data_IF_589199511034
#
_entry.id   IF_589199511034
#
_cell.length_a   1.000
_cell.length_b   1.000
_cell.length_c   1.000
_cell.angle_alpha   90.00
_cell.angle_beta   90.00
_cell.angle_gamma   90.00
#
_symmetry.space_group_name_H-M   'P 1'
#
loop_
_entity.id
_entity.type
_entity.pdbx_description
1 polymer ?
#
# COMPACT_ATOMS: atom_id res chain seq x y z
N UNK A 1 -15.66 -27.22 -27.49
CA UNK A 1 -15.33 -27.22 -25.94
C UNK A 1 -14.23 -26.21 -25.17
N UNK A 2 -14.09 -25.18 -26.08
CA UNK A 2 -13.74 -23.60 -25.52
C UNK A 2 -14.28 -22.73 -24.82
N UNK A 3 -14.74 -23.21 -23.22
CA UNK A 3 -15.45 -22.05 -23.24
C UNK A 3 -14.60 -21.83 -21.30
N UNK A 4 -13.10 -21.05 -21.87
CA UNK A 4 -12.53 -20.98 -20.47
C UNK A 4 -11.90 -19.94 -20.95
N UNK A 5 -12.15 -18.37 -20.63
CA UNK A 5 -11.35 -17.62 -20.33
C UNK A 5 -10.26 -16.83 -21.03
N UNK A 6 -10.82 -15.75 -22.11
CA UNK A 6 -9.84 -15.49 -23.14
C UNK A 6 -8.81 -14.78 -22.20
N UNK A 7 -7.56 -14.91 -21.97
CA UNK A 7 -6.05 -14.39 -21.43
C UNK A 7 -5.92 -13.25 -22.48
N UNK A 8 -5.54 -12.34 -21.53
CA UNK A 8 -4.26 -11.22 -22.13
C UNK A 8 -5.33 -9.80 -23.22
N UNK A 9 -6.60 -10.08 -22.68
CA UNK A 9 -7.46 -9.03 -23.60
C UNK A 9 -6.93 -7.79 -23.00
N UNK A 10 -7.00 -6.96 -24.26
CA UNK A 10 -6.24 -5.59 -24.64
C UNK A 10 -7.27 -4.64 -24.32
N UNK A 11 -7.21 -3.49 -23.41
CA UNK A 11 -7.79 -2.67 -23.00
C UNK A 11 -8.18 -1.56 -23.43
N UNK A 12 -6.39 -1.24 -23.76
CA UNK A 12 -6.28 0.29 -24.56
C UNK A 12 -4.56 -0.27 -25.45
N UNK A 13 -4.64 0.43 -26.75
CA UNK A 13 -3.61 0.62 -27.42
C UNK A 13 -2.73 1.81 -27.29
N UNK A 14 -1.67 2.02 -27.26
CA UNK A 14 -0.98 3.12 -27.17
C UNK A 14 -0.66 4.17 -28.39
N UNK A 15 -1.34 4.62 -28.82
CA UNK A 15 -1.22 5.90 -30.17
C UNK A 15 -0.09 5.74 -30.49
N UNK A 16 0.37 5.37 -31.94
CA UNK A 16 1.80 5.11 -32.25
C UNK A 16 2.62 4.15 -31.88
N UNK A 17 1.70 3.03 -31.08
CA UNK A 17 2.79 2.04 -30.76
C UNK A 17 2.51 0.88 -32.02
N UNK A 18 3.64 -0.23 -31.86
CA UNK A 18 4.09 -1.11 -32.39
C UNK A 18 2.89 -1.91 -32.37
N UNK A 19 2.00 -1.68 -31.11
CA UNK A 19 0.84 -2.32 -31.50
C UNK A 19 -0.18 -2.30 -32.11
N UNK A 20 -0.19 -0.48 -32.17
CA UNK A 20 -1.42 0.33 -33.37
C UNK A 20 -0.65 -0.09 -34.89
N UNK A 21 0.37 0.14 -35.06
CA UNK A 21 0.71 -0.78 -36.40
C UNK A 21 0.37 -1.81 -36.54
N UNK A 22 1.12 -2.76 -35.63
CA UNK A 22 0.56 -4.71 -35.74
C UNK A 22 -1.04 -4.56 -36.07
N UNK A 23 -1.85 -3.73 -36.11
CA UNK A 23 -3.46 -3.75 -36.42
C UNK A 23 -4.16 -4.50 -34.88
N UNK A 24 -3.71 -4.33 -33.92
CA UNK A 24 -3.99 -4.77 -32.57
C UNK A 24 -5.17 -3.29 -32.32
N UNK A 25 -6.37 -4.02 -31.85
CA UNK A 25 -6.91 -3.10 -31.45
C UNK A 25 -7.87 -3.44 -29.93
N UNK A 26 -8.70 -2.38 -29.35
CA UNK A 26 -8.76 -2.80 -27.80
C UNK A 26 -10.16 -3.84 -28.16
N UNK A 27 -10.29 -5.12 -27.48
CA UNK A 27 -10.99 -6.19 -27.41
C UNK A 27 -10.63 -7.22 -27.65
N UNK A 28 -9.05 -6.69 -28.35
CA UNK A 28 -8.64 -7.72 -28.97
C UNK A 28 -7.86 -8.69 -28.04
N UNK A 29 -7.44 -10.24 -28.21
CA UNK A 29 -6.31 -10.71 -26.70
C UNK A 29 -5.08 -11.85 -27.51
N UNK A 30 -4.01 -11.02 -26.84
CA UNK A 30 -2.93 -11.38 -27.46
C UNK A 30 -2.66 -12.94 -26.56
N UNK A 31 -2.52 -13.98 -27.57
CA UNK A 31 -2.39 -15.65 -26.97
C UNK A 31 -1.04 -15.88 -26.87
N UNK A 32 -0.46 -16.08 -27.85
CA UNK A 32 0.60 -16.52 -27.99
C UNK A 32 1.88 -15.40 -28.60
N UNK A 33 2.77 -15.43 -28.15
CA UNK A 33 4.36 -14.75 -28.56
C UNK A 33 5.66 -16.09 -28.77
N UNK A 34 6.46 -15.89 -30.12
CA UNK A 34 7.00 -17.32 -30.53
C UNK A 34 6.41 -18.36 -30.35
N UNK A 35 5.48 -18.83 -30.41
CA UNK A 35 4.92 -19.98 -30.27
C UNK A 35 4.31 -20.67 -29.10
N UNK A 36 4.19 -19.59 -27.56
CA UNK A 36 4.43 -19.46 -26.32
C UNK A 36 3.35 -18.79 -26.15
N UNK A 37 1.96 -19.82 -25.39
CA UNK A 37 0.97 -19.62 -24.69
C UNK A 37 1.41 -18.45 -23.67
N UNK A 38 0.84 -16.94 -23.62
CA UNK A 38 1.14 -16.02 -22.77
C UNK A 38 0.26 -16.80 -21.40
N UNK A 39 1.01 -16.59 -19.89
CA UNK A 39 0.49 -17.26 -19.17
C UNK A 39 -0.14 -16.23 -18.17
N UNK A 40 0.67 -15.07 -17.91
CA UNK A 40 0.16 -14.01 -17.47
C UNK A 40 1.31 -12.62 -17.46
N UNK A 41 0.92 -11.48 -17.30
CA UNK A 41 1.77 -10.40 -17.13
C UNK A 41 3.29 -10.36 -17.29
N UNK A 42 4.01 -11.40 -16.83
CA UNK A 42 5.30 -11.46 -16.61
C UNK A 42 6.45 -12.07 -17.72
N UNK A 43 5.33 -13.71 -17.87
CA UNK A 43 5.34 -14.24 -19.35
C UNK A 43 5.13 -13.37 -20.30
N UNK A 44 4.39 -12.27 -20.76
CA UNK A 44 4.53 -11.35 -21.90
C UNK A 44 5.64 -10.94 -21.72
N UNK A 45 5.95 -10.01 -20.75
CA UNK A 45 7.33 -8.82 -20.94
C UNK A 45 8.58 -9.80 -20.49
N UNK A 46 8.53 -10.64 -20.65
CA UNK A 46 9.66 -12.10 -20.85
C UNK A 46 9.60 -12.43 -22.12
N UNK A 47 8.57 -12.57 -23.11
CA UNK A 47 8.55 -12.80 -24.50
C UNK A 47 8.79 -12.10 -25.40
N UNK A 48 8.25 -10.80 -25.19
CA UNK A 48 8.83 -9.70 -25.83
C UNK A 48 9.94 -8.89 -25.62
N UNK A 49 10.87 -9.56 -24.61
CA UNK A 49 12.43 -9.12 -24.81
C UNK A 49 12.90 -9.18 -25.85
N UNK A 50 12.60 -10.02 -27.06
CA UNK A 50 13.60 -10.46 -28.08
C UNK A 50 13.17 -9.36 -28.85
N UNK A 51 14.15 -8.99 -30.01
CA UNK A 51 14.33 -8.17 -31.10
C UNK A 51 13.11 -8.95 -32.30
N UNK A 52 12.93 -10.12 -32.42
CA UNK A 52 12.23 -10.43 -33.38
C UNK A 52 11.00 -11.40 -32.72
N UNK A 53 9.78 -11.06 -32.57
CA UNK A 53 8.48 -11.67 -32.69
C UNK A 53 7.49 -11.90 -33.56
N UNK A 54 6.82 -12.89 -32.98
CA UNK A 54 5.74 -13.63 -33.99
C UNK A 54 4.48 -13.68 -32.74
N UNK A 55 3.69 -12.99 -33.15
CA UNK A 55 2.27 -12.80 -32.21
C UNK A 55 1.52 -13.38 -33.07
N UNK A 56 0.54 -13.64 -32.04
CA UNK A 56 -0.82 -14.42 -32.39
C UNK A 56 -1.90 -13.88 -31.41
N UNK A 57 -2.46 -13.31 -32.05
CA UNK A 57 -4.18 -12.08 -31.69
C UNK A 57 -5.49 -12.90 -31.77
N UNK A 58 -6.15 -13.12 -30.99
CA UNK A 58 -7.39 -13.36 -30.92
C UNK A 58 -8.56 -12.18 -31.67
N UNK A 59 -8.70 -11.56 -32.15
CA UNK A 59 -9.73 -9.96 -32.73
C UNK A 59 -10.61 -10.66 -31.43
N UNK A 60 -11.62 -9.39 -31.33
CA UNK A 60 -12.83 -9.53 -31.13
C UNK A 60 -13.88 -10.40 -32.38
N UNK A 61 -13.87 -10.26 -33.26
CA UNK A 61 -15.01 -10.95 -34.35
C UNK A 61 -14.48 -12.60 -33.70
N UNK A 62 -13.64 -12.91 -33.29
CA UNK A 62 -13.26 -14.88 -33.36
C UNK A 62 -12.07 -14.95 -34.17
N UNK A 63 -11.22 -13.84 -35.27
CA UNK A 63 -10.27 -14.47 -36.16
C UNK A 63 -9.08 -14.27 -35.34
N UNK A 64 -8.01 -15.40 -35.61
CA UNK A 64 -6.64 -15.21 -35.63
C UNK A 64 -5.96 -14.32 -36.71
N UNK A 65 -5.19 -13.29 -36.48
CA UNK A 65 -4.04 -12.61 -36.84
C UNK A 65 -2.96 -13.36 -36.06
N UNK A 66 -2.24 -13.24 -36.72
CA UNK A 66 -0.66 -12.93 -36.76
C UNK A 66 0.44 -11.83 -37.38
N UNK A 67 0.94 -11.77 -36.88
CA UNK A 67 2.22 -10.46 -36.99
C UNK A 67 3.33 -10.97 -36.69
N UNK A 68 4.72 -10.67 -37.35
CA UNK A 68 5.59 -10.51 -37.14
C UNK A 68 6.04 -9.11 -36.72
N UNK A 69 6.83 -9.25 -36.04
CA UNK A 69 7.13 -7.87 -35.33
C UNK A 69 8.71 -7.92 -35.37
N UNK A 70 9.52 -6.96 -35.71
CA UNK A 70 11.07 -6.27 -35.79
C UNK A 70 10.86 -4.87 -34.46
N UNK A 71 11.28 -5.28 -33.58
CA UNK A 71 11.62 -4.17 -32.82
C UNK A 71 13.12 -3.94 -31.61
N UNK A 72 12.98 -2.74 -31.22
CA UNK A 72 14.51 -2.76 -30.48
C UNK A 72 13.87 -3.46 -29.09
N UNK A 73 15.32 -4.43 -28.41
CA UNK A 73 15.07 -4.97 -26.90
C UNK A 73 14.86 -4.24 -25.90
N UNK A 74 14.12 -3.04 -26.12
CA UNK A 74 13.77 -2.66 -24.79
C UNK A 74 12.67 -1.92 -24.98
N UNK A 75 11.97 -2.21 -26.33
CA UNK A 75 10.56 -1.15 -26.92
C UNK A 75 9.34 -2.39 -26.57
N UNK A 76 8.38 -1.53 -26.18
CA UNK A 76 7.12 -1.76 -25.87
C UNK A 76 6.29 -2.00 -27.23
N UNK A 77 5.20 -3.03 -26.57
CA UNK A 77 4.10 -3.34 -27.96
C UNK A 77 3.10 -2.21 -27.48
N UNK A 78 3.06 -0.99 -26.18
CA UNK A 78 2.58 -0.16 -26.21
C UNK A 78 0.83 -0.14 -26.10
N UNK A 79 0.66 -1.73 -25.32
CA UNK A 79 -0.88 -2.73 -24.88
C UNK A 79 -0.89 -2.73 -23.52
N UNK A 80 -1.84 -2.11 -23.18
CA UNK A 80 -2.27 -1.95 -21.79
C UNK A 80 -3.68 -3.11 -21.77
N UNK A 81 -3.52 -4.13 -20.92
CA UNK A 81 -4.48 -5.36 -20.57
C UNK A 81 -5.57 -5.02 -19.38
N UNK A 82 -6.73 -5.75 -19.51
CA UNK A 82 -8.09 -5.21 -18.63
C UNK A 82 -7.80 -5.57 -17.06
N UNK A 83 -6.53 -6.18 -16.91
CA UNK A 83 -6.31 -6.83 -15.60
C UNK A 83 -4.10 -6.78 -15.92
N UNK A 84 -3.91 -6.01 -14.86
CA UNK A 84 -2.04 -6.06 -14.29
C UNK A 84 -1.48 -7.04 -14.73
N UNK A 85 -1.93 -8.03 -13.78
CA UNK A 85 -1.33 -9.34 -14.23
C UNK A 85 -1.29 -10.68 -15.68
N UNK A 86 -2.67 -10.07 -16.66
CA UNK A 86 -3.04 -10.86 -17.51
C UNK A 86 -3.61 -12.32 -17.23
N UNK A 87 -4.36 -12.20 -15.96
CA UNK A 87 -4.87 -13.15 -15.25
C UNK A 87 -5.83 -12.70 -14.09
N UNK A 88 -6.22 -13.70 -13.31
CA UNK A 88 -6.83 -13.31 -12.43
C UNK A 88 -6.24 -13.89 -11.00
N UNK A 89 -6.13 -12.76 -10.00
CA UNK A 89 -5.43 -12.86 -8.89
C UNK A 89 -5.84 -14.13 -8.00
N UNK A 90 -4.15 -14.27 -7.36
CA UNK A 90 -4.89 -15.81 -6.66
C UNK A 90 -5.31 -15.13 -5.42
N UNK A 91 -6.63 -16.11 -4.90
CA UNK A 91 -7.28 -16.04 -3.51
C UNK A 91 -6.44 -16.08 -2.21
N UNK A 92 -6.33 -15.47 -1.44
CA UNK A 92 -5.64 -15.47 -0.29
C UNK A 92 -6.48 -16.95 0.93
N UNK A 93 -5.80 -18.34 0.82
CA UNK A 93 -6.64 -19.18 1.83
C UNK A 93 -6.46 -19.18 3.02
N UNK A 94 -5.47 -17.97 3.86
CA UNK A 94 -5.77 -17.63 5.36
C UNK A 94 -6.93 -17.03 5.71
N UNK A 95 -7.00 -17.31 7.06
CA UNK A 95 -8.60 -17.33 7.87
C UNK A 95 -7.74 -16.28 9.35
N UNK A 96 -6.43 -15.43 9.02
CA UNK A 96 -5.35 -14.62 9.90
C UNK A 96 -7.02 -14.33 10.77
N UNK A 97 -6.52 -14.22 12.46
CA UNK A 97 -6.86 -14.06 13.68
C UNK A 97 -7.14 -12.24 13.82
N UNK A 98 -5.79 -11.64 12.63
CA UNK A 98 -6.16 -10.67 12.82
C UNK A 98 -6.22 -9.55 11.29
N UNK A 99 -6.80 -10.46 10.29
CA UNK A 99 -7.51 -9.87 9.28
C UNK A 99 -8.28 -9.12 8.90
N UNK A 100 -7.89 -8.02 8.12
CA UNK A 100 -8.60 -6.27 8.07
C UNK A 100 -9.25 -6.85 7.30
N UNK A 101 -9.32 -7.47 6.28
CA UNK A 101 -10.81 -7.89 5.26
C UNK A 101 -11.96 -8.55 5.71
N UNK A 102 -11.58 -9.30 6.78
CA UNK A 102 -12.77 -9.88 7.77
C UNK A 102 -13.46 -9.39 8.82
N UNK A 103 -13.12 -8.18 8.60
CA UNK A 103 -13.28 -7.42 9.49
C UNK A 103 -14.40 -5.82 9.06
N UNK A 104 -14.07 -5.73 7.68
CA UNK A 104 -14.75 -5.01 6.77
C UNK A 104 -16.87 -5.16 6.97
N UNK A 105 -17.07 -4.06 7.08
CA UNK A 105 -18.77 -3.41 7.09
C UNK A 105 -19.01 -4.32 6.26
N UNK A 106 -20.61 -4.87 6.32
CA UNK A 106 -21.26 -5.43 5.29
C UNK A 106 -21.60 -4.55 3.83
N UNK A 107 -21.69 -5.00 2.78
CA UNK A 107 -22.34 -4.32 1.55
C UNK A 107 -21.48 -3.35 0.91
N UNK A 108 -20.21 -3.52 1.18
CA UNK A 108 -19.19 -2.53 0.62
C UNK A 108 -19.37 -3.27 -0.66
N UNK A 109 -18.21 -2.38 -1.98
CA UNK A 109 -17.78 -2.93 -3.01
C UNK A 109 -17.12 -4.73 -2.95
N UNK A 110 -17.37 -4.55 -3.92
CA UNK A 110 -16.83 -6.49 -3.77
C UNK A 110 -15.24 -6.39 -3.98
N UNK A 111 -14.69 -5.65 -4.47
CA UNK A 111 -13.16 -5.74 -4.50
C UNK A 111 -12.66 -5.26 -3.37
N UNK A 112 -13.48 -4.70 -2.29
CA UNK A 112 -12.55 -4.74 -0.79
C UNK A 112 -13.09 -5.55 0.13
N UNK A 113 -13.55 -6.98 -0.78
CA UNK A 113 -13.60 -8.49 -0.41
C UNK A 113 -12.50 -9.12 -0.44
N UNK A 114 -12.20 -8.68 -1.66
CA UNK A 114 -10.92 -9.64 -2.21
C UNK A 114 -9.74 -9.66 -1.40
N UNK A 115 -9.32 -10.66 -0.89
CA UNK A 115 -8.12 -10.80 -0.35
C UNK A 115 -7.01 -11.57 -1.65
N UNK A 116 -6.11 -10.78 -1.90
CA UNK A 116 -5.28 -11.80 -2.53
C UNK A 116 -4.03 -11.64 -1.90
N UNK A 117 -2.99 -12.60 -2.60
CA UNK A 117 -1.51 -13.79 -1.93
C UNK A 117 -1.35 -14.24 -3.09
N UNK A 118 -0.84 -13.02 -3.85
CA UNK A 118 -0.42 -13.60 -5.30
C UNK A 118 1.16 -13.02 -5.61
N UNK A 119 2.36 -13.61 -5.61
CA UNK A 119 3.23 -13.36 -5.95
C UNK A 119 3.66 -12.79 -7.23
N UNK A 120 2.65 -12.22 -8.40
CA UNK A 120 2.85 -11.58 -9.51
C UNK A 120 2.62 -10.20 -8.80
N UNK A 121 1.73 -10.11 -8.01
CA UNK A 121 1.26 -8.91 -7.42
C UNK A 121 1.94 -8.07 -6.74
N UNK A 122 2.98 -9.03 -6.09
CA UNK A 122 3.88 -8.86 -5.18
C UNK A 122 5.21 -7.89 -5.55
N UNK A 123 5.36 -9.05 -7.02
CA UNK A 123 6.72 -8.56 -7.66
C UNK A 123 6.24 -7.15 -8.15
N UNK A 124 5.14 -6.84 -8.82
CA UNK A 124 4.94 -5.66 -9.99
C UNK A 124 4.41 -4.72 -8.95
N UNK A 125 3.82 -4.52 -8.05
CA UNK A 125 2.85 -3.66 -7.35
C UNK A 125 3.85 -3.08 -5.95
N UNK A 126 4.38 -4.11 -5.31
CA UNK A 126 5.05 -4.58 -4.20
C UNK A 126 3.95 -4.70 -2.92
N UNK A 127 3.15 -5.63 -3.36
CA UNK A 127 2.03 -6.25 -2.25
C UNK A 127 2.51 -7.33 -1.23
N UNK A 128 2.21 -7.24 -0.27
CA UNK A 128 2.81 -7.91 0.71
C UNK A 128 1.73 -9.41 0.92
N UNK A 129 2.85 -10.48 0.27
CA UNK A 129 2.23 -12.38 0.36
C UNK A 129 2.73 -13.12 1.54
N UNK A 130 1.77 -13.86 1.49
CA UNK A 130 2.01 -14.54 2.77
C UNK A 130 2.93 -16.03 3.14
N UNK A 131 3.19 -16.20 1.59
CA UNK A 131 4.03 -17.56 0.89
C UNK A 131 3.31 -18.53 1.21
N UNK A 132 2.03 -18.35 1.43
CA UNK A 132 0.99 -20.01 1.86
C UNK A 132 0.61 -20.03 0.59
N UNK A 133 0.41 -19.40 -0.17
CA UNK A 133 -0.31 -20.11 -1.41
C UNK A 133 0.77 -20.36 -2.37
N UNK A 134 1.89 -20.02 -2.43
CA UNK A 134 3.29 -20.66 -3.37
C UNK A 134 3.45 -21.87 -3.29
N UNK A 135 3.36 -22.49 -4.99
CA UNK A 135 3.62 -23.75 -4.85
C UNK A 135 5.35 -24.25 -4.97
N UNK A 136 5.33 -25.37 -4.80
CA UNK A 136 6.93 -25.80 -5.52
C UNK A 136 7.47 -25.20 -6.76
N UNK A 137 6.65 -25.05 -7.95
CA UNK A 137 6.51 -25.06 -9.23
C UNK A 137 7.19 -23.59 -9.13
N UNK A 138 6.17 -22.57 -8.40
CA UNK A 138 5.91 -21.22 -8.64
C UNK A 138 7.31 -20.26 -8.04
N UNK A 139 7.61 -21.38 -6.56
CA UNK A 139 8.70 -21.09 -6.16
C UNK A 139 9.91 -21.30 -6.90
N UNK A 140 10.27 -22.35 -7.56
CA UNK A 140 11.33 -22.25 -9.00
C UNK A 140 10.94 -21.55 -9.92
N UNK A 141 9.61 -21.07 -10.32
CA UNK A 141 9.73 -19.91 -11.31
C UNK A 141 10.15 -18.68 -11.07
N UNK A 142 9.62 -18.47 -9.71
CA UNK A 142 9.95 -17.08 -9.05
C UNK A 142 11.65 -17.37 -8.99
N UNK A 143 12.68 -18.32 -8.62
CA UNK A 143 13.91 -18.29 -8.43
C UNK A 143 14.53 -18.33 -10.24
N UNK A 144 13.96 -19.15 -11.22
CA UNK A 144 14.59 -19.08 -12.35
C UNK A 144 14.39 -17.46 -12.95
N UNK A 145 12.83 -16.69 -12.68
CA UNK A 145 13.22 -15.37 -13.95
C UNK A 145 13.29 -14.16 -12.72
N UNK A 146 14.24 -14.81 -11.61
CA UNK A 146 14.79 -14.03 -10.71
C UNK A 146 13.54 -12.39 -10.27
N UNK A 147 12.70 -13.33 -10.07
CA UNK A 147 11.66 -12.61 -9.55
C UNK A 147 11.64 -11.62 -7.94
N UNK A 148 12.26 -10.17 -8.17
CA UNK A 148 12.76 -9.60 -7.12
C UNK A 148 12.62 -7.99 -7.07
N UNK A 149 12.28 -7.29 -5.90
CA UNK A 149 12.17 -7.67 -4.76
C UNK A 149 10.75 -8.89 -4.66
N UNK A 150 10.63 -8.90 -3.45
CA UNK A 150 9.35 -9.68 -3.21
C UNK A 150 9.02 -8.96 -1.75
N UNK A 151 7.48 -8.69 -1.02
CA UNK A 151 6.98 -8.55 -0.32
C UNK A 151 6.44 -9.65 0.60
N UNK A 152 6.57 -9.88 1.98
CA UNK A 152 6.33 -10.58 2.58
C UNK A 152 5.91 -10.62 4.02
N UNK A 153 4.62 -11.18 3.86
CA UNK A 153 3.69 -11.18 5.54
C UNK A 153 4.51 -12.30 6.16
N UNK A 154 5.57 -11.86 7.28
CA UNK A 154 5.77 -13.00 8.25
C UNK A 154 4.88 -13.28 9.14
N UNK A 155 4.68 -12.11 10.08
CA UNK A 155 4.52 -11.77 10.95
C UNK A 155 4.93 -12.75 12.48
N UNK A 156 5.22 -14.27 12.24
CA UNK A 156 6.32 -14.78 13.25
C UNK A 156 6.69 -15.89 12.64
N UNK A 157 8.13 -15.81 12.94
CA UNK A 157 9.01 -16.83 12.81
C UNK A 157 8.53 -18.36 13.32
N UNK A 158 8.16 -17.97 14.38
CA UNK A 158 7.70 -19.48 15.16
C UNK A 158 6.37 -20.54 14.55
N UNK A 159 6.90 -21.34 13.84
CA UNK A 159 6.17 -22.13 13.09
C UNK A 159 4.88 -22.36 13.38
N UNK A 160 4.66 -23.19 14.76
CA UNK A 160 3.64 -22.80 16.14
C UNK A 160 2.20 -21.72 15.90
N UNK A 161 3.32 -20.68 16.09
CA UNK A 161 2.86 -19.18 16.38
C UNK A 161 2.05 -18.96 15.38
N UNK A 162 2.52 -18.75 14.26
CA UNK A 162 2.32 -18.85 12.97
C UNK A 162 1.06 -19.62 11.95
N UNK A 163 0.90 -21.13 12.46
CA UNK A 163 0.08 -22.03 12.03
C UNK A 163 -1.22 -21.05 12.71
N UNK A 164 -1.12 -20.87 14.14
CA UNK A 164 -2.63 -20.10 15.21
C UNK A 164 -3.11 -19.06 14.48
N UNK A 165 -2.22 -18.02 14.29
CA UNK A 165 -2.41 -17.20 13.77
C UNK A 165 -2.86 -16.82 12.16
N UNK A 166 -2.47 -17.52 11.78
CA UNK A 166 -2.58 -17.62 10.18
C UNK A 166 -4.18 -18.50 9.93
N UNK A 167 -4.49 -19.10 11.12
CA UNK A 167 -5.22 -20.51 11.10
C UNK A 167 -4.88 -20.86 9.70
N UNK A 168 -4.24 -21.52 9.38
CA UNK A 168 -3.90 -22.19 8.28
C UNK A 168 -2.61 -23.38 8.42
N UNK A 169 -2.73 -24.52 8.65
CA UNK A 169 -1.70 -25.60 8.66
C UNK A 169 -0.11 -25.42 7.53
N UNK A 170 -0.39 -25.02 6.64
CA UNK A 170 0.60 -24.43 5.38
C UNK A 170 1.40 -23.63 6.03
N UNK A 171 0.84 -23.04 6.88
CA UNK A 171 1.38 -21.84 7.72
C UNK A 171 3.41 -21.61 8.16
N UNK A 172 3.62 -23.05 8.17
CA UNK A 172 4.38 -23.25 9.30
C UNK A 172 5.46 -23.08 8.58
N UNK A 173 5.92 -23.06 7.25
CA UNK A 173 7.64 -23.10 7.01
C UNK A 173 7.74 -21.41 6.17
N UNK A 174 7.64 -20.86 7.21
CA UNK A 174 7.71 -19.33 6.76
C UNK A 174 9.59 -18.95 6.27
N UNK A 175 10.12 -19.83 7.15
CA UNK A 175 11.43 -19.53 6.91
C UNK A 175 12.50 -20.43 6.50
N UNK A 176 11.87 -21.70 6.06
CA UNK A 176 12.36 -22.68 4.95
C UNK A 176 12.57 -21.96 3.75
N UNK A 177 10.94 -20.91 3.27
CA UNK A 177 10.61 -20.52 2.11
C UNK A 177 11.14 -19.47 2.19
N UNK A 178 11.48 -18.66 3.04
CA UNK A 178 12.68 -17.72 2.94
C UNK A 178 14.13 -17.79 2.54
N UNK A 179 14.55 -18.62 3.15
CA UNK A 179 15.71 -19.30 3.06
C UNK A 179 15.91 -19.80 1.07
N UNK A 180 15.48 -20.37 0.91
CA UNK A 180 14.98 -20.78 -0.84
C UNK A 180 15.15 -20.09 -1.45
N UNK A 181 14.20 -18.44 -1.37
CA UNK A 181 13.89 -17.14 -1.72
C UNK A 181 15.71 -16.72 -2.20
N UNK A 182 15.79 -16.55 -0.46
CA UNK A 182 17.21 -15.75 -0.20
C UNK A 182 18.57 -16.75 -0.98
N UNK A 183 18.49 -17.68 -1.11
CA UNK A 183 19.60 -18.77 -2.05
C UNK A 183 20.05 -18.49 -3.34
N UNK A 184 18.69 -18.60 -3.67
CA UNK A 184 18.40 -17.81 -5.08
C UNK A 184 18.20 -16.82 -5.80
N UNK A 185 18.84 -15.74 -4.70
CA UNK A 185 18.95 -13.94 -4.96
C UNK A 185 18.02 -13.21 -5.00
N UNK A 186 16.80 -13.60 -4.56
CA UNK A 186 15.47 -13.04 -4.67
C UNK A 186 15.71 -11.92 -2.94
N UNK A 187 15.41 -10.89 -3.16
CA UNK A 187 15.84 -9.51 -2.33
C UNK A 187 13.92 -9.69 -1.92
N UNK A 188 14.04 -9.41 -0.53
CA UNK A 188 13.01 -9.60 0.30
C UNK A 188 12.77 -8.32 1.15
N UNK A 189 11.18 -7.67 0.95
CA UNK A 189 10.71 -7.28 2.40
C UNK A 189 9.73 -7.41 2.77
N UNK A 190 10.43 -7.25 4.29
CA UNK A 190 9.18 -8.06 5.33
C UNK A 190 8.25 -7.39 6.12
N UNK A 191 7.12 -8.11 6.43
CA UNK A 191 5.94 -7.24 7.36
C UNK A 191 5.65 -8.02 8.44
N UNK A 192 5.66 -7.26 9.88
CA UNK A 192 5.31 -8.14 10.88
C UNK A 192 3.99 -7.03 11.44
N UNK A 193 2.52 -7.76 11.14
CA UNK A 193 1.77 -7.35 11.96
C UNK A 193 1.70 -7.81 13.21
N UNK A 194 1.76 -7.26 14.52
CA UNK A 194 1.91 -7.15 15.62
C UNK A 194 0.96 -7.29 16.53
N UNK A 195 0.22 -8.58 16.77
CA UNK A 195 -0.45 -8.33 17.98
C UNK A 195 -0.40 -8.70 19.48
N UNK A 196 -0.66 -7.66 20.49
CA UNK A 196 -0.28 -7.46 21.94
C UNK A 196 -0.77 -8.78 22.71
N UNK A 197 0.27 -8.93 22.96
CA UNK A 197 -0.12 -10.98 24.09
C UNK A 197 -0.43 -11.83 22.89
N UNK A 198 0.52 -12.01 21.22
CA UNK A 198 0.37 -12.84 20.89
C UNK A 198 1.93 -13.20 20.01
N UNK A 199 2.38 -11.99 19.49
CA UNK A 199 3.87 -12.66 18.96
C UNK A 199 4.39 -10.88 18.99
N UNK A 200 4.21 -10.46 20.13
CA UNK A 200 5.19 -9.41 21.07
C UNK A 200 6.42 -9.83 21.99
N UNK A 201 7.15 -8.60 22.26
CA UNK A 201 7.66 -9.09 23.23
C UNK A 201 8.94 -10.18 22.41
N UNK A 202 9.17 -11.20 23.76
CA UNK A 202 10.39 -12.16 23.57
C UNK A 202 9.38 -12.93 22.15
N UNK A 203 8.85 -12.79 21.04
CA UNK A 203 8.21 -13.61 20.02
C UNK A 203 8.54 -12.28 19.02
N UNK A 204 8.32 -10.83 19.28
CA UNK A 204 9.24 -10.09 18.20
C UNK A 204 10.30 -10.55 18.11
N UNK A 205 11.22 -10.22 19.52
CA UNK A 205 13.10 -10.14 19.13
C UNK A 205 12.77 -11.57 18.68
N UNK A 206 12.61 -12.65 18.85
CA UNK A 206 13.08 -13.62 17.76
C UNK A 206 12.91 -13.56 16.81
N UNK A 207 11.49 -13.30 15.90
CA UNK A 207 10.77 -12.93 14.88
C UNK A 207 11.70 -12.04 14.17
N UNK A 208 12.57 -10.64 14.51
CA UNK A 208 13.43 -10.01 14.28
C UNK A 208 15.00 -10.58 14.01
N UNK A 209 15.57 -11.46 14.97
CA UNK A 209 16.62 -11.89 15.12
C UNK A 209 17.14 -13.10 13.97
N UNK A 210 15.88 -13.67 14.00
CA UNK A 210 15.63 -14.87 12.62
C UNK A 210 15.85 -14.35 11.02
N UNK A 211 15.08 -12.78 11.18
CA UNK A 211 15.20 -12.37 9.25
C UNK A 211 15.96 -12.35 9.24
N UNK A 212 17.14 -11.25 10.33
CA UNK A 212 18.09 -10.39 10.28
C UNK A 212 19.56 -12.05 9.91
N UNK A 213 19.53 -12.94 10.28
CA UNK A 213 20.34 -13.90 9.83
C UNK A 213 20.68 -14.12 8.60
N UNK A 214 19.61 -13.50 7.61
CA UNK A 214 18.90 -13.94 6.39
C UNK A 214 19.55 -12.52 5.59
N UNK A 215 20.10 -11.61 5.94
CA UNK A 215 20.80 -10.46 5.53
C UNK A 215 21.91 -10.81 4.54
N UNK A 216 21.93 -9.79 3.97
CA UNK A 216 21.62 -9.07 3.16
C UNK A 216 20.51 -9.47 1.87
N UNK A 217 19.86 -10.80 2.25
CA UNK A 217 19.03 -11.09 1.03
C UNK A 217 17.75 -10.53 1.58
N UNK A 218 17.27 -10.68 2.98
CA UNK A 218 16.26 -9.70 3.35
C UNK A 218 16.32 -8.81 3.49
N UNK A 219 15.82 -7.77 2.99
CA UNK A 219 16.81 -6.08 3.14
C UNK A 219 15.70 -5.24 4.02
N UNK A 220 14.67 -5.31 4.71
CA UNK A 220 13.73 -4.34 5.87
C UNK A 220 12.43 -5.28 6.06
N UNK A 221 12.77 -5.08 7.53
CA UNK A 221 11.36 -5.57 8.57
C UNK A 221 10.79 -4.22 8.49
N UNK A 222 9.17 -4.14 8.39
CA UNK A 222 8.50 -3.43 8.66
C UNK A 222 7.41 -4.24 10.22
N UNK A 223 7.61 -3.06 11.00
CA UNK A 223 6.31 -3.87 12.02
C UNK A 223 5.41 -2.83 12.50
N UNK A 224 4.68 -3.15 12.20
CA UNK A 224 3.18 -2.29 12.43
C UNK A 224 1.88 -3.16 13.00
N UNK A 225 1.37 -2.23 13.93
CA UNK A 225 0.28 -2.80 14.71
C UNK A 225 -0.88 -3.00 14.22
N UNK A 226 -1.16 -3.96 15.09
CA UNK A 226 -3.20 -4.68 14.62
C UNK A 226 -4.36 -3.77 14.36
N UNK A 227 -4.56 -3.00 13.30
CA UNK A 227 -5.75 -2.72 12.95
C UNK A 227 -7.25 -3.48 13.39
N UNK A 228 -7.95 -2.93 14.61
CA UNK A 228 -9.48 -3.38 14.71
C UNK A 228 -10.27 -2.62 14.11
N UNK A 229 -11.58 -3.13 13.35
CA UNK A 229 -12.76 -2.10 13.12
C UNK A 229 -13.37 -2.96 14.26
N UNK A 230 -15.39 -2.31 14.21
CA UNK A 230 -16.01 -2.47 15.59
C UNK A 230 -16.51 -3.73 14.58
N UNK A 231 -16.40 -4.44 13.60
CA UNK A 231 -17.46 -5.21 12.42
C UNK A 231 -16.49 -6.56 12.66
N UNK A 232 -16.06 -7.01 14.34
CA UNK A 232 -15.50 -7.87 14.55
C UNK A 232 -16.21 -9.23 14.96
N UNK A 233 -17.19 -8.95 15.48
CA UNK A 233 -18.37 -9.62 16.21
C UNK A 233 -18.26 -11.43 15.43
N UNK A 234 -17.66 -12.35 16.51
CA UNK A 234 -17.29 -13.76 15.61
C UNK A 234 -16.06 -13.75 15.30
N UNK A 235 -15.29 -13.22 15.61
CA UNK A 235 -13.91 -13.20 15.09
C UNK A 235 -12.97 -13.46 16.60
N UNK A 236 -11.94 -13.98 16.32
CA UNK A 236 -10.88 -14.09 17.19
C UNK A 236 -10.61 -12.71 18.14
N UNK A 237 -10.77 -13.13 19.35
CA UNK A 237 -10.80 -11.64 20.29
C UNK A 237 -9.22 -11.35 20.45
N UNK A 238 -8.79 -9.82 19.80
CA UNK A 238 -7.83 -9.06 19.57
C UNK A 238 -7.69 -7.52 20.21
N UNK A 239 -6.83 -7.16 21.25
CA UNK A 239 -7.14 -6.13 21.57
C UNK A 239 -6.43 -5.31 20.66
N UNK A 240 -6.63 -3.63 20.31
CA UNK A 240 -5.81 -2.98 20.02
C UNK A 240 -4.26 -2.67 20.94
N UNK A 241 -3.00 -2.17 19.85
CA UNK A 241 -2.04 -1.75 20.83
C UNK A 241 -2.40 -0.50 21.56
N UNK A 242 -1.94 -0.47 22.94
CA UNK A 242 -2.40 0.94 23.65
C UNK A 242 -0.81 1.47 23.82
N UNK A 243 -0.59 2.90 24.71
CA UNK A 243 0.60 3.49 24.44
C UNK A 243 1.83 2.69 25.66
N UNK A 244 1.35 1.61 26.20
CA UNK A 244 2.75 0.89 26.75
C UNK A 244 3.17 -0.06 26.27
N UNK A 245 2.65 -0.67 25.14
CA UNK A 245 3.01 -1.57 24.26
C UNK A 245 3.34 -0.97 23.14
N UNK A 246 2.92 0.07 22.41
CA UNK A 246 3.89 0.61 21.83
C UNK A 246 4.79 1.30 22.13
N UNK A 247 5.48 1.75 22.89
CA UNK A 247 6.66 2.28 24.11
C UNK A 247 7.48 0.86 24.25
N UNK A 248 7.10 -0.45 24.27
CA UNK A 248 7.66 -1.57 24.27
C UNK A 248 8.19 -1.53 23.17
N UNK A 249 7.31 -1.91 22.04
CA UNK A 249 7.86 -1.91 20.63
C UNK A 249 8.94 -1.35 19.81
N UNK A 250 8.63 0.04 20.10
CA UNK A 250 9.86 0.83 19.77
C UNK A 250 11.01 1.03 21.03
N UNK A 251 10.91 0.85 21.81
CA UNK A 251 12.38 0.38 22.48
C UNK A 251 13.03 -0.83 21.58
N UNK A 252 12.12 -2.20 21.57
CA UNK A 252 12.77 -3.13 21.09
C UNK A 252 13.38 -3.05 19.60
N UNK A 253 12.81 -1.97 18.72
CA UNK A 253 12.88 -1.89 17.18
C UNK A 253 13.95 -1.25 17.35
N UNK A 254 14.20 0.38 18.30
CA UNK A 254 15.43 0.90 18.52
C UNK A 254 16.49 0.18 19.04
N UNK A 255 16.36 -0.56 20.22
CA UNK A 255 17.27 -1.53 20.49
C UNK A 255 18.13 -2.59 18.98
N UNK A 256 17.65 -2.97 18.89
CA UNK A 256 17.24 -3.39 17.15
C UNK A 256 18.21 -2.77 16.96
N UNK A 257 17.81 -1.69 16.05
CA UNK A 257 18.44 -1.03 15.34
C UNK A 257 19.65 -0.40 15.69
N UNK A 258 20.13 -0.14 16.89
CA UNK A 258 21.24 -0.02 17.82
C UNK A 258 22.71 -1.08 17.08
N UNK A 259 21.99 -2.39 17.59
CA UNK A 259 22.60 -3.85 16.78
C UNK A 259 22.56 -3.84 16.10
N UNK A 260 22.09 -3.70 14.71
CA UNK A 260 22.12 -3.50 13.26
C UNK A 260 22.87 -2.57 12.49
N UNK A 261 23.04 -1.01 13.02
CA UNK A 261 23.99 -0.27 12.96
C UNK A 261 25.17 -0.79 13.12
N UNK A 262 25.62 -1.34 13.68
CA UNK A 262 26.75 -1.79 14.32
C UNK A 262 27.25 -2.39 13.35
N UNK A 263 26.73 -4.06 12.74
CA UNK A 263 26.71 -5.40 12.61
C UNK A 263 26.33 -4.84 10.93
N UNK A 264 25.98 -4.11 10.25
CA UNK A 264 25.47 -4.21 8.87
C UNK A 264 25.26 -2.50 8.37
N UNK A 265 25.94 -1.81 9.26
CA UNK A 265 25.58 -0.46 9.13
C UNK A 265 24.36 0.60 8.40
N UNK A 266 23.24 -0.39 9.02
CA UNK A 266 22.19 -0.30 7.92
C UNK A 266 20.98 -0.37 9.36
N UNK A 267 19.73 0.08 9.36
CA UNK A 267 18.55 0.18 9.64
C UNK A 267 18.24 -1.23 9.53
N UNK A 268 17.86 -2.20 10.01
CA UNK A 268 17.06 -3.19 9.33
C UNK A 268 15.74 -3.30 9.49
N UNK A 269 15.41 -3.13 10.68
CA UNK A 269 13.86 -3.25 11.36
C UNK A 269 13.30 -1.79 11.57
N UNK A 270 12.08 -1.50 11.27
CA UNK A 270 11.95 -0.39 11.14
C UNK A 270 9.92 -0.36 12.20
N UNK A 271 9.91 0.30 13.26
CA UNK A 271 8.29 0.28 13.49
C UNK A 271 7.43 1.44 12.64
N UNK A 272 6.21 1.17 12.38
CA UNK A 272 5.68 2.04 11.58
C UNK A 272 5.21 3.15 12.80
N UNK A 273 5.01 4.58 11.96
CA UNK A 273 4.57 5.88 12.64
C UNK A 273 3.49 5.98 13.64
N UNK A 274 2.43 5.17 13.41
CA UNK A 274 1.77 4.67 14.57
C UNK A 274 1.84 4.29 15.79
N UNK A 275 3.21 3.36 15.90
CA UNK A 275 3.36 3.65 17.14
C UNK A 275 4.04 4.80 18.34
N UNK A 276 4.53 5.48 17.20
CA UNK A 276 5.25 6.54 17.74
C UNK A 276 4.19 7.78 18.02
N UNK A 277 3.81 8.13 17.09
CA UNK A 277 2.03 8.54 17.83
C UNK A 277 1.15 8.40 18.42
N UNK A 278 0.52 6.63 18.62
CA UNK A 278 0.22 6.60 20.15
C UNK A 278 1.00 5.91 21.19
N UNK A 279 2.17 6.53 21.21
CA UNK A 279 3.05 6.36 21.83
C UNK A 279 3.60 7.75 22.81
N UNK A 280 2.96 8.90 22.31
CA UNK A 280 2.86 10.22 22.17
C UNK A 280 4.80 10.58 22.15
N UNK A 281 5.30 9.89 21.45
CA UNK A 281 7.02 10.06 20.97
C UNK A 281 6.51 10.98 19.28
N UNK A 282 8.18 11.39 18.99
CA UNK A 282 8.39 11.66 17.78
C UNK A 282 8.74 10.70 17.38
N UNK A 283 8.39 10.83 16.11
CA UNK A 283 9.09 9.63 15.07
C UNK A 283 10.52 10.16 15.12
N UNK A 284 11.50 9.06 14.31
CA UNK A 284 12.47 9.52 13.86
C UNK A 284 13.12 10.31 12.91
N UNK A 285 14.15 10.69 12.86
CA UNK A 285 14.16 11.52 12.37
C UNK A 285 14.81 11.02 10.42
N UNK A 286 14.12 11.72 9.72
CA UNK A 286 14.42 11.45 8.02
C UNK A 286 15.75 10.66 7.67
N UNK A 287 16.93 11.04 8.37
CA UNK A 287 18.10 10.05 7.77
C UNK A 287 18.18 8.54 8.19
N UNK A 288 17.31 8.34 9.54
CA UNK A 288 17.23 6.66 10.24
C UNK A 288 16.18 6.09 9.36
N UNK A 289 15.53 6.42 8.60
CA UNK A 289 14.59 5.49 7.64
C UNK A 289 15.66 4.92 6.28
N UNK A 290 16.69 5.22 6.17
CA UNK A 290 17.72 4.57 5.11
C UNK A 290 17.14 5.46 3.78
N UNK A 291 16.79 4.23 2.74
CA UNK A 291 15.69 5.01 1.34
C UNK A 291 14.23 4.64 1.47
N UNK A 292 14.02 4.22 3.16
CA UNK A 292 12.48 4.70 3.27
C UNK A 292 11.63 3.29 2.39
N UNK A 293 12.15 1.89 3.10
CA UNK A 293 11.71 0.79 2.15
C UNK A 293 10.78 0.23 2.45
N UNK A 294 9.93 1.02 3.79
CA UNK A 294 8.43 0.28 3.86
C UNK A 294 7.73 1.43 4.26
N UNK A 295 7.36 2.48 2.96
CA UNK A 295 6.83 3.88 2.91
C UNK A 295 4.82 2.85 2.83
N UNK A 296 4.87 2.23 2.66
CA UNK A 296 3.45 1.01 1.64
C UNK A 296 3.17 0.55 3.55
N UNK A 297 3.66 0.62 4.70
CA UNK A 297 3.54 0.36 6.02
C UNK A 297 3.38 1.01 6.92
N UNK A 298 3.35 2.57 6.47
CA UNK A 298 3.15 3.56 7.32
C UNK A 298 4.68 3.96 8.08
N UNK A 299 5.60 3.41 7.59
CA UNK A 299 6.62 3.54 7.79
C UNK A 299 7.20 5.19 7.62
N UNK A 300 7.69 6.38 8.39
CA UNK A 300 9.03 7.70 7.43
C UNK A 300 7.57 8.12 6.95
N UNK A 301 6.57 8.03 6.76
CA UNK A 301 5.41 9.25 5.87
C UNK A 301 5.50 10.54 6.65
N UNK A 302 5.48 10.65 8.01
CA UNK A 302 5.74 11.48 8.54
C UNK A 302 6.83 12.05 9.20
N UNK A 303 7.88 11.82 8.51
CA UNK A 303 9.18 12.35 8.79
C UNK A 303 9.72 12.62 7.62
N UNK A 304 9.26 12.21 5.72
CA UNK A 304 9.58 12.86 5.02
C UNK A 304 7.96 14.15 4.51
N UNK A 305 7.50 13.81 5.09
CA UNK A 305 6.13 14.94 5.44
C UNK A 305 6.83 16.70 5.76
N UNK A 306 7.25 16.05 7.38
CA UNK A 306 7.72 17.31 8.02
C UNK A 306 8.92 17.73 7.03
N UNK A 307 10.65 16.77 6.39
CA UNK A 307 11.14 17.34 5.77
C UNK A 307 10.80 18.00 5.02
N UNK A 308 10.29 17.71 3.91
CA UNK A 308 9.50 18.53 3.33
C UNK A 308 8.80 19.94 3.52
N UNK A 309 8.23 20.32 4.45
CA UNK A 309 7.24 21.02 4.83
C UNK A 309 8.85 22.31 5.58
N UNK A 310 9.95 21.55 5.72
CA UNK A 310 10.64 22.78 6.99
C UNK A 310 11.91 23.21 5.45
N UNK A 311 11.83 22.65 4.88
CA UNK A 311 12.30 23.30 3.26
C UNK A 311 11.34 24.18 2.59
N UNK A 312 10.06 24.25 3.04
CA UNK A 312 9.01 25.24 2.32
C UNK A 312 8.73 26.08 2.95
N UNK A 313 8.99 25.83 4.48
CA UNK A 313 8.40 26.88 5.19
C UNK A 313 9.23 28.07 5.12
N UNK A 314 10.78 28.18 4.58
CA UNK A 314 11.39 29.46 4.73
C UNK A 314 10.95 30.16 3.57
N UNK A 315 10.12 29.66 2.68
CA UNK A 315 9.68 30.62 1.59
C UNK A 315 8.42 31.16 1.63
N UNK A 316 7.00 30.69 2.58
CA UNK A 316 6.20 30.81 2.97
C UNK A 316 6.03 32.45 2.90
N UNK A 317 5.04 32.94 2.12
CA UNK A 317 4.26 33.93 2.62
C UNK A 317 4.06 34.64 3.40
N UNK A 318 4.33 35.80 3.90
CA UNK A 318 4.44 36.97 5.04
C UNK A 318 2.34 36.98 5.20
N UNK A 319 2.07 37.76 3.71
CA UNK A 319 0.45 38.35 3.87
C UNK A 319 0.15 37.53 2.14
N UNK A 320 -1.42 37.22 2.54
CA UNK A 320 -2.14 36.77 0.88
C UNK A 320 -2.61 38.09 1.05
N UNK A 321 -3.22 38.71 -0.27
CA UNK A 321 -4.16 39.54 -1.11
C UNK A 321 -4.87 39.70 -0.22
N UNK A 322 -5.97 38.58 -0.33
CA UNK A 322 -7.44 38.58 0.14
C UNK A 322 -7.36 37.84 1.80
N UNK A 323 -8.64 37.82 2.75
CA UNK A 323 -8.67 37.21 3.34
C UNK A 323 -9.28 35.81 3.08
N UNK A 324 -8.54 34.52 3.37
CA UNK A 324 -9.00 33.13 3.02
C UNK A 324 -8.77 32.50 4.38
N UNK A 325 -10.10 32.44 4.45
CA UNK A 325 -10.70 30.86 5.56
C UNK A 325 -11.07 29.70 5.21
N UNK A 326 -10.11 28.69 5.56
CA UNK A 326 -10.46 26.73 4.80
C UNK A 326 -10.42 26.00 6.17
N UNK A 327 -10.70 24.77 5.70
CA UNK A 327 -10.80 23.82 6.52
C UNK A 327 -9.76 22.37 6.37
N UNK A 328 -8.96 22.30 6.96
CA UNK A 328 -8.01 21.05 6.77
C UNK A 328 -8.88 19.78 7.57
N UNK A 329 -9.28 18.63 7.04
CA UNK A 329 -9.42 17.57 7.70
C UNK A 329 -8.47 16.24 7.66
N UNK A 330 -8.43 15.67 8.80
CA UNK A 330 -7.26 14.49 9.34
C UNK A 330 -7.85 13.70 9.59
N UNK A 331 -6.97 12.01 9.95
CA UNK A 331 -7.25 11.59 11.20
C UNK A 331 -6.75 12.08 12.67
N UNK A 332 -7.37 11.48 13.49
CA UNK A 332 -7.23 11.79 14.83
C UNK A 332 -5.55 11.54 15.01
N UNK A 333 -5.14 10.38 14.93
CA UNK A 333 -4.03 10.37 15.27
C UNK A 333 -2.83 10.91 14.78
N UNK A 334 -3.48 11.52 13.33
CA UNK A 334 -2.29 13.16 12.76
C UNK A 334 -2.46 14.21 13.25
N UNK A 335 -3.70 14.61 14.12
CA UNK A 335 -3.90 15.73 14.62
C UNK A 335 -2.38 16.33 15.39
N UNK A 336 -1.80 15.60 16.20
CA UNK A 336 -0.74 16.60 16.95
C UNK A 336 0.28 17.13 15.94
N UNK A 337 0.47 16.11 14.83
CA UNK A 337 1.19 16.38 14.02
C UNK A 337 1.02 17.79 12.77
N UNK A 338 -0.24 17.34 12.05
CA UNK A 338 -1.05 18.82 11.53
C UNK A 338 -1.02 20.29 12.18
N UNK A 339 -1.29 20.14 13.57
CA UNK A 339 -1.64 20.95 14.41
C UNK A 339 -0.39 22.21 14.26
N UNK A 340 1.15 21.94 14.53
CA UNK A 340 2.16 22.30 14.73
C UNK A 340 1.93 22.73 13.00
N UNK A 341 1.92 22.17 12.71
CA UNK A 341 1.97 22.69 10.81
C UNK A 341 0.73 23.59 10.57
N UNK A 342 -0.22 23.19 10.94
CA UNK A 342 -1.24 24.78 10.94
C UNK A 342 -0.85 26.24 11.22
N UNK A 343 -0.62 25.91 12.82
CA UNK A 343 -0.09 27.07 13.34
C UNK A 343 1.17 27.95 13.02
N UNK A 344 2.14 27.08 12.36
CA UNK A 344 2.79 27.32 11.34
C UNK A 344 2.24 28.45 10.50
N UNK A 345 1.52 27.98 9.63
CA UNK A 345 0.45 28.42 8.09
C UNK A 345 -0.53 29.39 9.29
N UNK A 346 -0.91 29.54 9.95
CA UNK A 346 -1.45 30.40 11.17
C UNK A 346 -0.82 31.98 11.45
N UNK A 347 0.29 31.96 10.91
CA UNK A 347 1.06 32.92 10.93
C UNK A 347 1.00 34.08 9.91
N UNK A 348 0.55 33.59 8.94
CA UNK A 348 0.85 34.41 7.24
C UNK A 348 -0.76 34.99 8.01
N UNK A 349 -0.50 36.23 7.53
CA UNK A 349 -1.87 37.47 7.70
C UNK A 349 -2.72 37.18 6.50
N UNK A 350 -3.93 37.63 6.92
CA UNK A 350 -5.02 37.29 6.03
C UNK A 350 -5.44 35.62 5.27
N UNK A 351 -4.39 34.42 6.70
CA UNK A 351 -5.09 33.27 6.25
C UNK A 351 -5.37 32.62 7.74
N UNK A 352 -6.57 31.77 7.72
CA UNK A 352 -7.07 31.55 8.88
C UNK A 352 -7.39 29.91 8.18
N UNK A 353 -6.70 28.77 8.51
CA UNK A 353 -6.76 27.25 8.52
C UNK A 353 -7.21 26.83 10.16
N UNK A 354 -8.26 26.49 9.77
CA UNK A 354 -8.94 25.64 10.93
C UNK A 354 -8.76 24.02 10.88
N UNK A 355 -7.98 22.90 12.08
CA UNK A 355 -8.11 22.17 11.59
C UNK A 355 -8.91 20.94 12.32
N UNK A 356 -9.56 20.00 11.68
CA UNK A 356 -10.64 19.41 12.30
C UNK A 356 -9.99 17.94 12.06
N UNK A 357 -9.56 17.02 13.00
CA UNK A 357 -9.36 15.94 13.39
C UNK A 357 -11.03 15.04 13.46
N UNK A 358 -11.16 13.98 12.38
CA UNK A 358 -12.15 13.55 11.96
C UNK A 358 -12.61 11.89 12.74
N UNK A 359 -13.69 11.36 14.06
CA UNK A 359 -13.35 10.46 14.23
C UNK A 359 -13.90 9.22 13.39
N UNK A 360 -13.33 7.88 13.02
CA UNK A 360 -13.52 6.91 12.23
C UNK A 360 -15.03 6.14 12.99
N UNK A 361 -16.38 7.06 13.02
CA UNK A 361 -17.42 6.11 13.57
C UNK A 361 -18.28 5.06 12.47
N UNK A 362 -17.69 4.99 11.24
CA UNK A 362 -18.02 4.19 10.71
C UNK A 362 -17.06 2.89 10.40
N UNK A 363 -15.72 2.62 10.65
CA UNK A 363 -14.95 1.89 10.91
C UNK A 363 -15.20 1.18 12.55
N UNK A 364 -15.26 2.56 13.39
CA UNK A 364 -15.06 2.45 14.87
C UNK A 364 -13.80 2.62 15.50
N UNK A 365 -14.16 3.47 16.45
CA UNK A 365 -12.75 4.39 17.35
C UNK A 365 -11.48 4.20 17.59
N UNK A 366 -10.98 3.04 17.46
CA UNK A 366 -10.14 2.00 17.43
C UNK A 366 -9.05 2.65 15.43
N UNK A 367 -10.05 3.16 14.79
CA UNK A 367 -9.19 2.89 13.74
C UNK A 367 -9.11 4.98 13.40
N UNK A 368 -7.70 4.92 13.68
CA UNK A 368 -7.48 6.64 13.82
C UNK A 368 -6.37 6.99 12.76
N UNK A 369 -6.42 6.23 11.84
CA UNK A 369 -5.66 6.94 10.51
C UNK A 369 -6.20 7.24 9.46
N UNK A 370 -5.75 8.17 8.94
CA UNK A 370 -6.23 9.14 7.54
C UNK A 370 -6.87 8.52 6.63
N UNK A 371 -6.39 7.50 6.11
CA UNK A 371 -7.18 6.80 5.02
C UNK A 371 -8.01 5.47 5.03
N UNK A 372 -8.81 5.73 6.60
CA UNK A 372 -9.57 5.04 6.51
C UNK A 372 -10.66 5.62 6.43
N UNK A 373 -10.81 6.99 6.82
CA UNK A 373 -11.72 8.04 6.96
C UNK A 373 -12.63 8.06 5.95
N UNK A 374 -14.29 8.17 6.37
CA UNK A 374 -15.10 7.53 5.19
C UNK A 374 -15.79 9.31 4.86
N UNK A 375 -16.86 9.61 3.99
CA UNK A 375 -17.61 10.82 3.54
C UNK A 375 -18.48 10.89 4.49
N UNK A 376 -19.24 10.11 4.82
CA UNK A 376 -20.37 10.04 5.66
C UNK A 376 -19.50 10.48 7.05
N UNK A 377 -18.49 9.61 7.42
CA UNK A 377 -17.97 10.51 9.09
C UNK A 377 -17.17 12.09 8.80
N UNK A 378 -17.09 12.74 7.65
CA UNK A 378 -16.99 13.87 7.55
C UNK A 378 -18.14 14.47 7.55
N UNK A 379 -19.00 14.74 6.97
CA UNK A 379 -20.05 15.31 6.58
C UNK A 379 -20.68 15.28 8.32
N UNK A 380 -21.27 13.89 8.75
CA UNK A 380 -21.58 13.73 10.32
C UNK A 380 -21.05 14.71 11.44
N UNK A 381 -19.85 15.41 11.42
CA UNK A 381 -18.54 15.85 12.30
C UNK A 381 -18.95 17.38 12.08
N UNK A 382 -18.79 17.85 10.40
CA UNK A 382 -18.73 18.98 9.89
C UNK A 382 -19.73 19.65 9.67
N UNK A 383 -21.00 19.02 9.56
CA UNK A 383 -22.41 19.92 9.06
C UNK A 383 -22.40 21.32 9.51
N UNK A 384 -22.54 21.03 10.20
CA UNK A 384 -22.70 21.91 12.07
C UNK A 384 -21.74 23.48 12.21
N UNK A 385 -20.64 23.06 11.43
CA UNK A 385 -19.25 23.97 12.04
C UNK A 385 -19.39 25.26 10.88
N UNK A 386 -17.87 25.90 11.21
CA UNK A 386 -17.74 27.39 10.10
C UNK A 386 -16.64 26.75 9.72
N UNK A 387 -17.06 26.37 8.64
CA UNK A 387 -15.70 25.81 7.46
C UNK A 387 -15.17 26.42 6.48
N UNK A 388 -15.53 27.49 6.56
CA UNK A 388 -14.74 28.56 6.04
C UNK A 388 -14.82 28.52 4.06
N UNK A 389 -14.12 28.83 3.30
CA UNK A 389 -14.41 28.60 1.87
C UNK A 389 -14.27 27.39 1.10
N UNK A 390 -13.15 26.64 2.08
CA UNK A 390 -12.80 25.15 1.00
C UNK A 390 -12.75 24.17 2.51
N UNK A 391 -12.60 22.61 2.06
CA UNK A 391 -11.89 21.82 2.60
C UNK A 391 -11.16 21.24 1.97
N UNK A 392 -10.37 20.84 2.77
CA UNK A 392 -8.55 19.80 2.12
C UNK A 392 -9.03 18.82 2.59
N UNK A 393 -9.02 18.13 1.46
CA UNK A 393 -8.99 16.64 2.42
C UNK A 393 -7.68 15.64 1.70
N UNK A 394 -6.99 14.63 1.90
CA UNK A 394 -6.07 14.24 2.00
C UNK A 394 -6.39 13.09 0.62
N UNK A 395 -5.66 12.91 -0.63
CA UNK A 395 -5.92 11.68 -1.22
C UNK A 395 -5.80 10.78 -0.91
N UNK A 396 -5.42 10.35 0.15
CA UNK A 396 -5.01 8.95 0.70
C UNK A 396 -6.60 7.76 1.36
N UNK A 397 -7.66 9.54 1.19
CA UNK A 397 -9.09 8.98 1.69
C UNK A 397 -9.72 8.07 0.58
N UNK A 398 -9.17 8.32 -0.45
CA UNK A 398 -10.18 7.91 -1.99
C UNK A 398 -9.12 7.07 -2.78
N UNK A 399 -9.70 6.28 -3.26
CA UNK A 399 -9.53 5.54 -4.49
C UNK A 399 -8.76 6.36 -5.35
N UNK A 400 -7.63 5.79 -5.47
CA UNK A 400 -6.85 6.07 -6.54
C UNK A 400 -7.06 6.60 -8.35
N UNK A 401 -8.19 6.24 -9.11
CA UNK A 401 -8.36 5.76 -9.79
C UNK A 401 -9.96 6.62 -9.84
N UNK A 402 -10.79 5.90 -8.82
CA UNK A 402 -12.72 6.44 -9.19
C UNK A 402 -12.87 7.87 -8.16
N UNK A 403 -11.85 8.31 -7.51
CA UNK A 403 -12.22 9.23 -6.28
C UNK A 403 -13.07 9.13 -5.78
N UNK A 404 -13.55 8.01 -5.23
CA UNK A 404 -14.55 7.66 -3.88
C UNK A 404 -14.22 7.35 -2.71
N UNK A 405 -14.87 7.47 -1.83
CA UNK A 405 -14.43 7.02 -0.46
C UNK A 405 -14.61 5.40 -0.21
N UNK A 406 -14.20 5.42 0.76
CA UNK A 406 -14.44 3.12 0.89
C UNK A 406 -15.79 2.90 1.04
N UNK A 407 -16.94 4.28 1.80
CA UNK A 407 -18.09 4.25 1.57
C UNK A 407 -18.81 4.44 0.45
N UNK A 408 -18.34 4.40 -1.02
CA UNK A 408 -18.69 4.88 -2.45
C UNK A 408 -19.08 6.40 -2.21
N UNK A 409 -19.09 6.98 -1.23
CA UNK A 409 -19.46 8.50 -1.71
C UNK A 409 -18.10 9.27 -2.50
N UNK A 410 -18.79 10.65 -3.16
CA UNK A 410 -17.48 11.16 -3.93
C UNK A 410 -17.51 12.27 -3.16
N UNK A 411 -16.32 13.15 -3.43
CA UNK A 411 -15.82 14.63 -3.15
C UNK A 411 -16.73 15.53 -3.01
N UNK A 412 -17.45 15.02 -4.07
CA UNK A 412 -18.86 16.07 -4.91
C UNK A 412 -20.04 15.99 -3.99
N UNK A 413 -20.42 14.72 -3.25
CA UNK A 413 -21.48 14.36 -2.64
C UNK A 413 -20.96 15.35 -1.04
N UNK A 414 -19.85 15.49 -0.47
CA UNK A 414 -19.52 15.53 0.20
C UNK A 414 -19.48 17.13 0.23
N UNK A 415 -18.87 18.07 -0.71
CA UNK A 415 -19.05 19.26 -1.06
C UNK A 415 -20.88 19.40 -0.93
N UNK A 416 -21.59 18.56 -1.99
CA UNK A 416 -23.46 19.19 -1.46
C UNK A 416 -23.60 19.02 -0.37
N UNK A 417 -23.26 17.89 0.63
CA UNK A 417 -23.66 17.96 1.86
C UNK A 417 -23.30 19.08 2.83
N UNK A 418 -22.67 19.79 2.74
CA UNK A 418 -21.70 20.29 3.39
C UNK A 418 -21.29 22.05 3.27
N UNK A 419 -22.28 22.13 1.56
CA UNK A 419 -21.96 23.52 1.05
C UNK A 419 -20.84 24.05 1.18
N UNK A 420 -19.29 23.35 0.96
CA UNK A 420 -18.40 23.91 0.90
C UNK A 420 -17.28 23.16 -0.29
N UNK A 421 -16.74 23.67 -1.15
CA UNK A 421 -15.90 22.70 -1.87
C UNK A 421 -14.79 22.22 -0.86
N UNK A 422 -14.57 20.98 -1.74
CA UNK A 422 -13.48 19.80 -1.54
C UNK A 422 -12.54 20.16 -2.47
N UNK A 423 -11.20 20.49 -1.56
CA UNK A 423 -9.75 20.31 -2.35
C UNK A 423 -9.27 18.57 -1.71
N UNK A 424 -8.85 18.19 -2.88
CA UNK A 424 -7.84 16.83 -2.62
C UNK A 424 -6.32 17.42 -2.74
N UNK A 425 -5.66 16.71 -1.49
CA UNK A 425 -4.60 17.39 -1.74
C UNK A 425 -3.91 15.99 -1.68
N UNK A 426 -2.66 15.93 -2.12
CA UNK A 426 -1.50 14.56 -2.25
C UNK A 426 -0.79 14.66 -1.06
N UNK A 427 -0.68 13.75 -0.84
CA UNK A 427 0.31 13.13 0.71
C UNK A 427 1.74 13.26 0.58
N UNK A 428 1.74 15.07 0.48
CA UNK A 428 3.42 15.66 0.35
C UNK A 428 2.80 16.89 1.19
N UNK A 429 4.16 17.35 1.74
CA UNK A 429 3.93 18.54 1.97
C UNK A 429 4.26 20.40 0.87
N UNK A 430 4.26 19.93 -0.72
CA UNK A 430 4.52 20.54 -1.40
C UNK A 430 3.00 20.89 -1.68
N UNK A 431 2.08 19.64 -2.65
CA UNK A 431 1.15 19.96 -2.93
C UNK A 431 -0.15 20.56 -1.50
N UNK A 432 0.37 20.10 -0.36
CA UNK A 432 -0.39 20.31 0.70
C UNK A 432 -1.04 22.14 0.80
N UNK A 433 0.63 22.59 0.85
CA UNK A 433 0.74 24.18 0.96
C UNK A 433 0.09 24.94 -0.12
N UNK A 434 0.39 24.58 -1.43
CA UNK A 434 -0.04 24.64 -2.50
C UNK A 434 -1.73 25.18 -2.39
N UNK A 435 -2.43 23.88 -2.21
CA UNK A 435 -3.48 23.89 -2.02
C UNK A 435 -4.26 24.52 -1.57
N UNK A 436 -3.64 24.78 -0.33
CA UNK A 436 -3.76 25.91 1.18
C UNK A 436 -3.55 27.51 0.67
N UNK A 437 -3.03 27.30 -0.49
CA UNK A 437 -2.62 28.97 -0.83
C UNK A 437 -2.89 29.47 -2.23
N UNK A 438 -3.30 28.36 -2.76
CA UNK A 438 -4.16 28.64 -4.21
C UNK A 438 -5.61 29.32 -3.96
N UNK A 439 -5.48 30.42 -4.95
CA UNK A 439 -6.61 31.31 -4.99
C UNK A 439 -7.96 30.44 -5.39
#
# INVERSE_FOLDING_TARGET
>A
MFSSRVKGLVSKVVPGSIGEEAGIRPGDSLIEINGNLIRDYIHYKYLIADEHIDIKVLTANNEYLMVDIEKGYDEDLGLEFENSIMDKPKRCNNKCIFCFMDQMPPNMRESLYFKDDDYRISFLHGNFITLTNVSDEEMKRIADLKLSPLYVSVHTTNPSLRIKMMNNPNAGDIQGQLKTLVNNGIQIHCQIVLCPGINDKGELDKTIKDLSALWPGIKSVAVVPVGLTKYRNGLFPIRAVNESDALQVIRQVEGWQQKFKKKFKYNFVFAADEFYLTAGKEVPAYDSYEDFPQLENGVGLISIFKKEFESIKINLPKDLEFYKELTVVTGVLAEKLMRGIIDELNRINNLKVNLYPVKNNFFGDNITVVGLIVGRDIIDQLKDKSLGSEIIIPEVMLKEEEYVFLDNMSPVQVEKELGVKVKISRVCAKDFIEKILEH
#
